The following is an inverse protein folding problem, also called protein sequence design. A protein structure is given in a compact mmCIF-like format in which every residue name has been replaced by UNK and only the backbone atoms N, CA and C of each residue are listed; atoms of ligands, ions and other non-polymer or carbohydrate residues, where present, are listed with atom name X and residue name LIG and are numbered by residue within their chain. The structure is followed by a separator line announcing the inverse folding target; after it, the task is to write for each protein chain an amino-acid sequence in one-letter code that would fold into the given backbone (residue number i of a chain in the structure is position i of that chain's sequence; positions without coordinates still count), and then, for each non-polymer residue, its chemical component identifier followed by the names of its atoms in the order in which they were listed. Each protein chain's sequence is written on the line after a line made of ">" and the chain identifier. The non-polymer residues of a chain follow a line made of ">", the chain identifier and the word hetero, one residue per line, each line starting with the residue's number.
data_IF_121540359807
#
_entry.id   IF_121540359807
#
_cell.length_a   1.000
_cell.length_b   1.000
_cell.length_c   1.000
_cell.angle_alpha   90.00
_cell.angle_beta   90.00
_cell.angle_gamma   90.00
#
_symmetry.space_group_name_H-M   'P 1'
#
loop_
_entity.id
_entity.type
_entity.pdbx_description
1 polymer ?
#
# COMPACT_ATOMS: atom_id res chain seq x y z
N UNK A 1 7.96 -29.25 21.35
CA UNK A 1 7.66 -28.00 22.40
C UNK A 1 7.13 -27.47 20.75
N UNK A 2 6.00 -27.50 20.40
CA UNK A 2 5.73 -26.86 19.44
C UNK A 2 5.16 -25.26 19.82
N UNK A 3 5.44 -24.25 19.27
CA UNK A 3 5.14 -22.88 19.51
C UNK A 3 4.03 -22.68 18.63
N UNK A 4 2.84 -23.00 18.99
CA UNK A 4 1.90 -22.38 17.82
C UNK A 4 1.67 -21.31 18.13
N UNK A 5 2.33 -20.08 17.27
CA UNK A 5 2.07 -18.68 17.02
C UNK A 5 0.86 -18.46 16.78
N UNK A 6 0.10 -18.17 17.44
CA UNK A 6 -1.73 -17.38 17.68
C UNK A 6 -1.07 -15.97 16.64
N UNK A 7 -1.83 -15.66 15.57
CA UNK A 7 -1.97 -14.70 15.00
C UNK A 7 -2.53 -14.08 15.77
N UNK A 8 -2.08 -12.83 16.12
CA UNK A 8 -2.84 -11.47 17.08
C UNK A 8 -4.23 -11.32 15.96
N UNK A 9 -5.26 -11.36 16.82
CA UNK A 9 -6.74 -11.42 16.67
C UNK A 9 -7.04 -9.66 16.59
N UNK A 10 -6.74 -9.25 15.58
CA UNK A 10 -7.03 -7.64 15.41
C UNK A 10 -8.52 -7.21 15.47
N UNK A 11 -9.29 -6.48 16.15
CA UNK A 11 -10.73 -6.14 15.84
C UNK A 11 -10.76 -5.65 14.54
N UNK A 12 -12.19 -5.60 13.94
CA UNK A 12 -12.63 -5.07 12.47
C UNK A 12 -12.97 -3.61 13.06
N UNK A 13 -12.92 -3.04 14.04
CA UNK A 13 -13.17 -1.68 14.33
C UNK A 13 -11.23 -0.92 14.01
N UNK A 14 -10.72 -1.36 14.43
CA UNK A 14 -9.05 -1.32 14.39
C UNK A 14 -8.48 -1.35 12.71
N UNK A 15 -9.31 -2.62 12.15
CA UNK A 15 -8.64 -2.94 10.63
C UNK A 15 -9.60 -1.19 9.80
N UNK A 16 -10.47 -1.00 10.16
CA UNK A 16 -11.34 0.08 9.77
C UNK A 16 -10.25 1.52 9.86
N UNK A 17 -10.15 1.59 11.21
CA UNK A 17 -9.19 2.88 12.08
C UNK A 17 -8.21 2.82 11.06
N UNK A 18 -7.19 2.30 10.80
CA UNK A 18 -6.10 1.88 10.18
C UNK A 18 -6.46 2.59 8.63
N UNK A 19 -7.55 1.48 7.82
CA UNK A 19 -8.04 1.82 6.28
C UNK A 19 -8.39 3.33 6.26
N UNK A 20 -9.36 3.97 6.99
CA UNK A 20 -9.68 5.08 7.24
C UNK A 20 -8.27 6.21 6.99
N UNK A 21 -7.48 5.84 8.12
CA UNK A 21 -6.63 6.56 8.49
C UNK A 21 -5.28 6.99 7.01
N UNK A 22 -5.29 5.93 6.28
CA UNK A 22 -4.34 5.79 5.36
C UNK A 22 -5.15 6.78 3.87
N UNK A 23 -6.55 6.16 4.08
CA UNK A 23 -7.14 6.69 2.78
C UNK A 23 -7.14 8.13 2.48
N UNK A 24 -7.50 9.04 4.23
CA UNK A 24 -6.98 9.96 4.52
C UNK A 24 -5.81 10.80 4.81
N UNK A 25 -4.95 10.25 4.36
CA UNK A 25 -3.40 10.54 4.25
C UNK A 25 -3.38 10.94 2.84
N UNK A 26 -3.55 9.88 2.39
CA UNK A 26 -3.37 9.79 0.38
C UNK A 26 -3.93 11.06 -0.04
N UNK A 27 -5.61 11.21 0.53
CA UNK A 27 -6.24 12.46 0.26
C UNK A 27 -5.82 13.80 0.46
N UNK A 28 -4.93 14.17 1.40
CA UNK A 28 -4.19 15.35 1.96
C UNK A 28 -2.50 15.06 1.29
N UNK A 29 -2.50 14.56 0.13
CA UNK A 29 -1.26 14.26 -0.55
C UNK A 29 -1.44 14.08 -1.75
N UNK A 30 -2.59 14.63 -2.54
CA UNK A 30 -2.61 14.22 -4.19
C UNK A 30 -1.15 14.86 -4.94
N UNK A 31 -0.64 13.90 -5.38
CA UNK A 31 0.06 13.54 -6.35
C UNK A 31 0.32 13.38 -8.25
N UNK A 32 0.88 13.60 -9.15
CA UNK A 32 0.90 13.15 -10.60
C UNK A 32 1.44 11.67 -10.39
N UNK A 33 2.34 11.48 -9.38
CA UNK A 33 2.72 10.26 -9.47
C UNK A 33 3.55 9.38 -8.41
N UNK A 34 3.51 8.54 -8.33
CA UNK A 34 4.17 7.28 -7.32
C UNK A 34 4.85 5.88 -7.29
N UNK A 35 5.77 6.12 -6.41
CA UNK A 35 6.89 5.02 -6.76
C UNK A 35 6.49 3.66 -6.08
N UNK A 36 6.48 2.98 -7.40
CA UNK A 36 5.84 1.31 -6.91
C UNK A 36 7.50 0.42 -7.14
N UNK A 37 7.30 0.10 -5.69
CA UNK A 37 8.22 -1.02 -6.00
C UNK A 37 7.55 -2.21 -6.15
N UNK A 38 6.44 -2.68 -5.72
CA UNK A 38 5.43 -3.83 -5.84
C UNK A 38 5.51 -4.65 -4.72
N UNK A 39 6.14 -3.97 -3.66
CA UNK A 39 6.08 -4.22 -2.08
C UNK A 39 4.49 -4.19 -1.94
N UNK A 40 4.11 -4.51 -0.79
CA UNK A 40 2.80 -3.87 0.22
C UNK A 40 2.29 -2.96 0.02
N UNK A 41 2.96 -2.39 1.08
CA UNK A 41 2.68 -0.67 1.04
C UNK A 41 2.74 -0.39 0.02
N UNK A 42 3.32 0.11 -1.17
CA UNK A 42 3.19 0.79 -2.09
C UNK A 42 2.43 0.23 -3.20
N UNK A 43 2.05 -0.67 -3.17
CA UNK A 43 0.83 -1.18 -3.86
C UNK A 43 -0.61 -0.71 -3.12
N UNK A 44 -0.63 -1.04 -1.73
CA UNK A 44 -1.99 -0.34 -0.52
C UNK A 44 -1.73 1.50 -1.30
N UNK A 45 -0.76 2.08 -1.51
CA UNK A 45 -1.12 3.65 -1.66
C UNK A 45 -1.19 3.81 -3.09
N UNK A 46 -0.57 2.73 -4.48
CA UNK A 46 -1.04 3.25 -5.50
C UNK A 46 -2.33 2.93 -5.96
N UNK A 47 -2.55 1.95 -5.46
CA UNK A 47 -4.56 1.42 -5.50
C UNK A 47 -5.15 2.11 -5.15
N UNK A 48 -4.98 3.15 -3.45
CA UNK A 48 -6.08 4.13 -3.33
C UNK A 48 -5.96 5.35 -3.93
N UNK A 49 -4.14 5.58 -4.27
CA UNK A 49 -4.32 7.10 -4.87
C UNK A 49 -4.43 7.06 -6.38
N UNK A 50 -4.92 5.94 -6.79
CA UNK A 50 -5.13 5.74 -8.45
C UNK A 50 -6.46 5.94 -8.41
N UNK A 51 -7.67 5.50 -7.28
CA UNK A 51 -8.68 6.38 -7.60
C UNK A 51 -9.17 7.80 -7.58
N UNK A 52 -8.18 8.76 -7.30
CA UNK A 52 -8.00 10.16 -7.44
C UNK A 52 -8.15 10.92 -9.00
N UNK A 53 -8.00 9.85 -9.66
CA UNK A 53 -7.45 10.09 -11.11
C UNK A 53 -6.31 9.48 -11.99
N UNK A 54 -5.87 10.52 -12.97
CA UNK A 54 -4.92 9.36 -13.20
C UNK A 54 -3.04 9.47 -12.67
N UNK A 55 -2.87 8.51 -12.33
CA UNK A 55 -1.56 8.20 -11.50
C UNK A 55 -0.08 7.65 -12.30
N UNK A 56 0.77 8.43 -12.68
CA UNK A 56 1.78 7.40 -13.35
C UNK A 56 2.61 6.79 -11.78
N UNK A 57 3.10 5.50 -12.50
CA UNK A 57 3.77 5.19 -11.64
C UNK A 57 5.40 4.86 -11.75
N UNK A 58 5.97 4.67 -11.29
CA UNK A 58 7.79 4.38 -11.45
C UNK A 58 8.17 3.57 -10.51
N UNK A 59 8.68 2.26 -11.42
CA UNK A 59 9.75 1.79 -10.20
C UNK A 59 10.83 1.75 -11.06
N UNK A 60 11.88 0.65 -10.07
CA UNK A 60 13.34 0.93 -10.51
C UNK A 60 13.51 -0.18 -10.34
N UNK A 61 14.70 -0.96 -11.49
CA UNK A 61 15.27 -2.62 -11.85
C UNK A 61 16.09 -2.32 -12.53
N UNK A 62 17.18 -3.97 -11.88
CA UNK A 62 17.78 -3.84 -12.55
C UNK A 62 17.61 -4.54 -14.30
N UNK A 63 18.67 -4.25 -15.03
CA UNK A 63 18.53 -4.92 -16.78
C UNK A 63 17.91 -6.11 -16.60
N UNK A 64 17.15 -6.34 -17.34
CA UNK A 64 16.29 -8.12 -17.79
C UNK A 64 15.93 -8.72 -15.84
N UNK A 65 16.01 -7.59 -15.23
CA UNK A 65 14.72 -8.21 -13.68
C UNK A 65 13.71 -8.16 -13.86
N UNK A 66 12.72 -8.91 -13.47
CA UNK A 66 11.46 -8.94 -13.60
C UNK A 66 10.43 -7.62 -12.62
N UNK A 67 10.73 -6.68 -12.90
CA UNK A 67 9.88 -5.50 -12.10
C UNK A 67 8.55 -5.60 -12.52
N UNK A 68 7.39 -5.17 -11.11
CA UNK A 68 5.95 -4.82 -11.25
C UNK A 68 5.49 -4.27 -12.31
#
# INVERSE_FOLDING_TARGET
>A
MTISAQAPQYSVELMHRVRNAIEAAIERNVADAVLLSGGLDTSIVASIASRQGRLKAYTVALEDAPSP
#
